data_IF_475345165183
#
_entry.id   IF_475345165183
#
_cell.length_a   1.000
_cell.length_b   1.000
_cell.length_c   1.000
_cell.angle_alpha   90.00
_cell.angle_beta   90.00
_cell.angle_gamma   90.00
#
_symmetry.space_group_name_H-M   'P 1'
#
loop_
_entity.id
_entity.type
_entity.pdbx_description
1 polymer ?
#
# COMPACT_ATOMS: atom_id res chain seq x y z
N UNK A 1 37.82 -1.48 -10.52
CA UNK A 1 37.09 -2.38 -9.81
C UNK A 1 36.86 -3.54 -10.26
N UNK A 2 37.03 -4.42 -9.79
CA UNK A 2 36.24 -5.52 -9.79
C UNK A 2 35.02 -6.08 -9.99
N UNK A 3 34.33 -6.77 -10.95
CA UNK A 3 32.71 -7.02 -10.73
C UNK A 3 32.49 -7.78 -9.20
N UNK A 4 33.29 -8.25 -8.47
CA UNK A 4 33.10 -8.73 -7.30
C UNK A 4 32.59 -7.20 -6.57
N UNK A 5 33.35 -6.41 -6.58
CA UNK A 5 33.30 -5.13 -5.65
C UNK A 5 32.20 -4.45 -6.05
N UNK A 6 31.69 -4.67 -7.47
CA UNK A 6 30.35 -3.80 -7.66
C UNK A 6 29.34 -4.19 -7.16
N UNK A 7 29.31 -5.66 -7.23
CA UNK A 7 28.00 -6.23 -7.05
C UNK A 7 27.72 -6.26 -5.13
N UNK A 8 29.05 -6.27 -4.48
CA UNK A 8 28.73 -6.29 -2.79
C UNK A 8 28.24 -4.96 -2.93
N UNK A 9 28.89 -3.63 -3.61
CA UNK A 9 28.02 -2.63 -3.29
C UNK A 9 26.36 -2.45 -3.43
N UNK A 10 26.27 -2.76 -5.21
CA UNK A 10 24.90 -2.85 -4.84
C UNK A 10 24.17 -3.45 -4.04
N UNK A 11 24.86 -4.43 -3.65
CA UNK A 11 23.98 -5.65 -2.49
C UNK A 11 23.88 -4.99 -1.19
N UNK A 12 25.07 -3.94 -0.42
CA UNK A 12 24.69 -3.13 0.23
C UNK A 12 23.92 -1.94 0.36
N UNK A 13 24.13 -1.24 -0.56
CA UNK A 13 22.97 -0.37 -0.79
C UNK A 13 21.74 -0.62 -1.23
N UNK A 14 21.34 -1.65 -1.46
CA UNK A 14 19.94 -2.39 -1.28
C UNK A 14 19.56 -2.79 -0.05
N UNK A 15 20.21 -3.50 0.42
CA UNK A 15 19.67 -3.79 2.03
C UNK A 15 19.78 -2.37 2.97
N UNK A 16 20.66 -1.35 2.80
CA UNK A 16 20.73 -0.26 3.14
C UNK A 16 19.21 0.37 2.84
N UNK A 17 18.89 0.53 1.71
CA UNK A 17 17.47 1.14 1.50
C UNK A 17 16.16 0.03 1.68
N UNK A 18 16.65 -0.88 2.20
CA UNK A 18 15.61 -1.90 2.26
C UNK A 18 14.90 -1.89 4.08
N UNK A 19 16.33 -1.82 4.85
CA UNK A 19 16.32 -1.28 6.23
C UNK A 19 15.26 -0.02 6.09
N UNK A 20 15.89 1.14 5.49
CA UNK A 20 15.59 2.41 5.81
C UNK A 20 13.93 2.60 5.59
N UNK A 21 13.64 1.93 4.53
CA UNK A 21 12.00 1.74 4.38
C UNK A 21 10.94 0.81 5.24
N UNK A 22 11.69 -0.15 5.57
CA UNK A 22 11.22 -1.16 7.09
C UNK A 22 11.17 -0.07 8.00
N UNK A 23 12.44 0.52 8.52
CA UNK A 23 12.23 1.61 9.85
C UNK A 23 11.23 2.41 9.60
N UNK A 24 11.37 3.30 8.38
CA UNK A 24 10.39 4.20 8.26
C UNK A 24 8.47 3.83 8.08
N UNK A 25 8.54 2.50 7.69
CA UNK A 25 6.93 2.23 7.85
C UNK A 25 7.27 1.65 9.62
N UNK A 26 7.60 1.08 10.10
CA UNK A 26 7.62 0.93 11.62
C UNK A 26 8.03 2.24 12.74
N UNK A 27 8.35 2.96 12.60
CA UNK A 27 8.88 4.22 13.16
C UNK A 27 7.73 5.51 12.74
N UNK A 28 6.73 5.11 11.91
CA UNK A 28 5.74 6.03 11.67
C UNK A 28 4.96 6.08 12.96
N UNK A 29 5.25 6.94 13.76
CA UNK A 29 3.52 6.77 15.16
C UNK A 29 3.39 7.65 14.40
N UNK A 30 2.16 7.91 13.89
CA UNK A 30 1.12 8.69 13.03
C UNK A 30 0.78 9.37 14.43
N UNK A 31 1.06 10.78 14.91
CA UNK A 31 -0.23 11.34 15.99
C UNK A 31 -1.55 10.85 15.37
N UNK A 32 -2.09 11.34 16.73
CA UNK A 32 -3.58 10.73 17.12
C UNK A 32 -4.47 11.62 15.48
N UNK A 33 -3.93 12.89 15.54
CA UNK A 33 -4.50 13.75 14.32
C UNK A 33 -4.05 13.36 13.03
N UNK A 34 -2.83 12.91 12.73
CA UNK A 34 -2.76 12.37 11.82
C UNK A 34 -3.04 10.88 11.28
N UNK A 35 -3.50 9.93 11.94
CA UNK A 35 -4.32 8.95 12.19
C UNK A 35 -5.57 10.08 11.80
N UNK A 36 -6.90 10.63 12.13
CA UNK A 36 -7.53 10.77 11.92
C UNK A 36 -8.19 11.34 10.32
N UNK A 37 -7.08 12.26 10.29
CA UNK A 37 -6.33 12.74 8.86
C UNK A 37 -7.09 11.57 8.13
N UNK A 38 -6.18 10.43 8.05
CA UNK A 38 -5.31 9.57 7.04
C UNK A 38 -6.86 8.53 6.86
N UNK A 39 -7.67 8.41 8.04
CA UNK A 39 -8.76 7.21 7.80
C UNK A 39 -9.64 8.70 6.88
N UNK A 40 -10.32 9.92 7.62
CA UNK A 40 -10.75 10.49 6.63
C UNK A 40 -10.56 11.00 5.37
N UNK A 41 -9.47 10.87 4.87
CA UNK A 41 -9.39 10.43 3.41
C UNK A 41 -9.33 9.39 2.88
N UNK A 42 -9.76 8.43 3.52
CA UNK A 42 -10.62 7.14 3.05
C UNK A 42 -12.00 6.86 2.84
N UNK A 43 -12.81 7.70 3.67
CA UNK A 43 -13.90 7.97 3.76
C UNK A 43 -14.40 8.56 2.81
N UNK A 44 -15.57 8.70 1.98
CA UNK A 44 -16.06 9.67 0.93
C UNK A 44 -16.98 10.29 1.86
N UNK A 45 -17.63 11.82 1.38
CA UNK A 45 -18.21 12.43 1.52
C UNK A 45 -19.88 11.82 0.64
N UNK A 46 -20.96 11.71 1.47
CA UNK A 46 -21.79 11.28 0.49
C UNK A 46 -22.67 12.32 0.10
N UNK A 47 -22.51 13.37 -0.13
CA UNK A 47 -23.45 14.77 -0.19
C UNK A 47 -22.34 15.95 -0.87
N UNK A 48 -21.21 15.16 -0.93
CA UNK A 48 -20.19 16.00 -1.76
C UNK A 48 -19.41 14.92 -3.21
N UNK A 49 -19.55 15.68 -4.02
CA UNK A 49 -19.63 14.62 -5.16
C UNK A 49 -18.20 13.96 -5.52
N UNK A 50 -17.89 13.33 -4.44
CA UNK A 50 -16.94 11.79 -4.39
C UNK A 50 -15.78 12.51 -3.30
N UNK A 51 -15.80 13.34 -2.88
CA UNK A 51 -14.46 13.75 -2.27
C UNK A 51 -14.04 13.14 -0.74
N UNK A 52 -13.07 13.03 -0.29
CA UNK A 52 -13.11 12.49 0.59
C UNK A 52 -13.97 13.27 1.98
N UNK A 53 -13.91 12.99 3.06
CA UNK A 53 -14.58 13.75 4.43
C UNK A 53 -13.45 14.19 4.85
N UNK A 54 -12.26 14.29 4.52
CA UNK A 54 -11.14 14.92 5.73
C UNK A 54 -10.45 16.64 4.48
N UNK A 55 -10.86 16.48 3.27
CA UNK A 55 -10.99 17.61 2.02
C UNK A 55 -12.11 18.31 2.03
N UNK A 56 -13.19 18.07 2.46
CA UNK A 56 -14.49 18.35 2.04
C UNK A 56 -15.14 19.80 3.21
N UNK A 57 -15.03 20.36 2.92
CA UNK A 57 -15.82 21.91 3.27
C UNK A 57 -17.08 21.55 3.79
N UNK A 58 -17.98 20.66 3.52
CA UNK A 58 -18.97 20.60 3.95
C UNK A 58 -19.36 20.32 5.77
N UNK A 59 -20.77 20.65 5.88
CA UNK A 59 -20.79 20.44 7.23
C UNK A 59 -20.75 18.87 7.82
N UNK A 60 -21.20 18.06 6.74
CA UNK A 60 -21.89 16.40 6.64
C UNK A 60 -20.07 15.93 7.08
N UNK A 61 -19.27 16.67 6.64
CA UNK A 61 -18.05 16.07 6.58
C UNK A 61 -17.68 16.55 7.54
N UNK A 62 -17.50 17.74 7.74
CA UNK A 62 -17.32 18.02 9.62
C UNK A 62 -17.75 17.14 10.75
N UNK A 63 -18.74 16.93 10.86
CA UNK A 63 -19.21 16.02 11.65
C UNK A 63 -18.80 14.48 11.92
N UNK A 64 -19.01 14.03 10.09
CA UNK A 64 -18.11 12.43 10.34
C UNK A 64 -16.66 12.59 10.69
N UNK A 65 -15.68 14.10 10.50
CA UNK A 65 -14.61 13.86 11.11
C UNK A 65 -14.61 14.17 12.49
N UNK A 66 -15.58 14.71 13.25
CA UNK A 66 -15.55 14.53 14.68
C UNK A 66 -16.32 13.42 15.03
N UNK A 67 -16.66 12.14 14.39
CA UNK A 67 -17.34 11.02 14.62
C UNK A 67 -15.40 9.98 14.29
N UNK A 68 -15.25 10.32 13.62
CA UNK A 68 -14.13 9.66 13.40
C UNK A 68 -12.86 9.76 14.48
N UNK A 69 -12.81 10.89 15.22
CA UNK A 69 -12.01 11.75 15.85
C UNK A 69 -12.23 11.34 17.33
N UNK A 70 -13.44 10.93 17.53
CA UNK A 70 -14.41 10.34 18.97
C UNK A 70 -14.31 9.09 18.88
N UNK A 71 -13.68 8.39 18.02
CA UNK A 71 -13.72 6.81 17.57
C UNK A 71 -12.21 6.26 18.17
N UNK A 72 -11.22 6.96 17.04
CA UNK A 72 -9.88 7.51 17.73
C UNK A 72 -9.38 7.66 18.92
N UNK A 73 -10.15 8.51 19.72
CA UNK A 73 -9.98 8.93 21.41
C UNK A 73 -10.55 7.99 21.92
N UNK A 74 -11.29 6.98 21.51
CA UNK A 74 -11.80 5.89 22.32
C UNK A 74 -11.11 4.81 22.18
N UNK A 75 -9.96 4.49 21.56
CA UNK A 75 -9.11 3.71 21.19
C UNK A 75 -9.67 2.97 20.43
N UNK A 76 -10.38 2.81 19.04
CA UNK A 76 -11.47 1.69 18.54
C UNK A 76 -10.06 1.72 17.08
N UNK A 77 -9.94 0.21 16.82
CA UNK A 77 -8.96 -0.09 15.47
C UNK A 77 -9.75 1.07 14.01
N UNK A 78 -8.89 0.97 13.40
CA UNK A 78 -9.18 1.60 11.98
C UNK A 78 -9.67 0.77 11.51
N UNK A 79 -9.74 -0.71 11.40
CA UNK A 79 -10.80 -1.56 10.92
C UNK A 79 -12.42 -1.38 11.44
N UNK A 80 -12.19 -1.57 12.57
CA UNK A 80 -13.40 -0.88 13.68
C UNK A 80 -14.22 0.74 13.10
N UNK A 81 -13.36 1.19 12.99
CA UNK A 81 -13.98 2.88 12.44
C UNK A 81 -14.18 2.64 11.09
N UNK A 82 -13.46 1.74 10.04
CA UNK A 82 -13.68 1.92 8.34
C UNK A 82 -15.08 0.81 8.51
N UNK A 83 -15.67 -0.13 9.52
CA UNK A 83 -16.56 -1.15 9.23
C UNK A 83 -17.63 -0.56 9.88
N UNK A 84 -17.50 0.74 10.54
CA UNK A 84 -19.05 1.32 10.99
C UNK A 84 -19.34 2.41 9.88
N UNK A 85 -18.62 2.69 9.41
CA UNK A 85 -19.06 3.64 8.30
C UNK A 85 -19.78 2.85 7.18
N UNK A 86 -19.24 1.70 7.10
CA UNK A 86 -19.43 0.68 5.59
C UNK A 86 -20.66 0.35 5.90
N UNK A 87 -21.31 -0.11 7.67
CA UNK A 87 -22.54 -0.95 8.00
C UNK A 87 -23.34 0.43 7.74
N UNK A 88 -23.10 1.48 8.34
CA UNK A 88 -24.07 2.65 7.81
C UNK A 88 -24.29 3.35 6.58
N UNK A 89 -23.34 3.42 5.55
CA UNK A 89 -23.39 3.99 4.40
C UNK A 89 -23.13 3.59 3.09
N UNK A 90 -22.84 2.05 3.39
CA UNK A 90 -22.52 1.01 2.48
C UNK A 90 -21.16 1.14 1.76
N UNK A 91 -20.37 -0.07 1.32
CA UNK A 91 -18.98 -0.29 0.88
C UNK A 91 -18.93 0.82 -0.15
N UNK A 92 -19.71 1.22 -0.75
CA UNK A 92 -19.27 2.37 -1.44
C UNK A 92 -18.75 3.92 -1.02
N UNK A 93 -19.08 4.19 0.39
CA UNK A 93 -18.30 5.08 1.33
C UNK A 93 -16.64 5.06 1.20
N UNK A 94 -16.08 3.97 1.22
CA UNK A 94 -14.51 3.80 0.76
C UNK A 94 -14.24 4.10 -0.52
N UNK A 95 -12.82 5.25 -0.26
CA UNK A 95 -12.51 5.41 -1.07
C UNK A 95 -11.45 4.48 -2.03
N UNK A 96 -10.55 3.93 -0.65
CA UNK A 96 -10.31 2.66 -0.95
C UNK A 96 -10.55 1.55 -1.33
N UNK A 97 -9.90 0.79 -2.25
CA UNK A 97 -10.41 -0.83 -2.14
C UNK A 97 -9.81 -1.38 -1.28
N UNK A 98 -10.81 -2.48 -0.09
CA UNK A 98 -10.78 -2.99 1.13
C UNK A 98 -9.35 -3.78 0.77
N UNK A 99 -8.27 -4.54 0.98
CA UNK A 99 -7.47 -5.07 1.12
C UNK A 99 -7.97 -7.20 1.40
N UNK A 100 -9.03 -7.10 1.06
CA UNK A 100 -10.23 -8.61 1.54
C UNK A 100 -10.68 -8.78 0.26
N UNK A 101 -10.62 -10.14 0.14
CA UNK A 101 -11.24 -10.99 -0.82
C UNK A 101 -11.02 -10.86 -2.08
N UNK A 102 -11.75 -10.26 -2.98
CA UNK A 102 -11.57 -10.51 -4.47
C UNK A 102 -10.49 -8.87 -4.94
N UNK A 103 -10.43 -7.73 -4.00
CA UNK A 103 -9.44 -6.73 -4.39
C UNK A 103 -8.18 -6.99 -4.21
N UNK A 104 -7.72 -8.32 -3.25
CA UNK A 104 -6.71 -8.74 -2.44
C UNK A 104 -5.46 -9.14 -4.57
N UNK A 105 -6.76 -9.47 -5.43
CA UNK A 105 -6.41 -9.52 -6.99
C UNK A 105 -5.56 -9.01 -7.17
N UNK A 106 -6.06 -7.23 -7.04
CA UNK A 106 -5.72 -6.36 -7.58
C UNK A 106 -4.36 -6.03 -7.10
N UNK A 107 -3.62 -6.31 -6.18
CA UNK A 107 -2.51 -5.93 -5.39
C UNK A 107 -1.30 -7.03 -6.04
N UNK A 108 -2.20 -8.32 -5.87
CA UNK A 108 -1.03 -9.80 -6.46
C UNK A 108 -0.65 -9.42 -7.54
N UNK A 109 -1.53 -9.22 -8.44
CA UNK A 109 -1.54 -9.64 -10.18
C UNK A 109 -0.40 -8.38 -10.60
N UNK A 110 0.17 -7.24 -10.28
CA UNK A 110 1.83 -6.73 -10.36
C UNK A 110 2.76 -7.11 -9.72
N UNK A 111 2.72 -8.13 -8.63
CA UNK A 111 3.65 -8.68 -8.00
C UNK A 111 3.95 -10.17 -8.73
N UNK A 112 2.59 -10.60 -9.09
CA UNK A 112 2.96 -12.14 -9.80
C UNK A 112 3.58 -11.77 -11.01
N UNK A 113 3.04 -10.79 -11.99
CA UNK A 113 3.51 -10.32 -13.21
C UNK A 113 5.09 -9.68 -13.16
N UNK A 114 5.88 -9.12 -12.25
CA UNK A 114 6.78 -8.53 -11.97
C UNK A 114 7.64 -10.18 -11.44
N UNK A 115 7.66 -10.56 -10.66
CA UNK A 115 8.48 -12.59 -10.74
C UNK A 115 8.15 -13.23 -11.80
N UNK A 116 7.36 -13.14 -12.10
CA UNK A 116 7.17 -13.96 -13.93
C UNK A 116 8.06 -13.15 -14.80
N UNK A 117 7.78 -12.24 -15.02
CA UNK A 117 9.26 -11.23 -16.11
C UNK A 117 9.88 -11.71 -15.87
N UNK A 118 10.56 -11.58 -13.97
CA UNK A 118 12.54 -11.85 -13.82
C UNK A 118 12.33 -13.22 -13.83
N UNK A 119 12.12 -14.14 -14.10
CA UNK A 119 11.99 -16.11 -13.96
C UNK A 119 12.04 -15.80 -15.27
N UNK A 120 11.26 -15.40 -16.38
CA UNK A 120 11.89 -15.37 -18.25
C UNK A 120 12.59 -15.00 -18.12
N UNK A 121 13.52 -13.91 -18.07
CA UNK A 121 14.73 -13.27 -18.59
C UNK A 121 15.50 -14.09 -17.60
N UNK A 122 15.56 -14.10 -16.48
CA UNK A 122 16.53 -15.53 -16.03
C UNK A 122 16.51 -16.98 -16.68
N UNK A 123 15.51 -17.24 -17.20
CA UNK A 123 15.70 -18.74 -18.28
C UNK A 123 16.04 -18.29 -19.51
N UNK A 124 15.71 -17.61 -20.12
CA UNK A 124 16.25 -17.11 -21.37
C UNK A 124 17.94 -16.43 -21.40
N UNK A 125 18.56 -16.39 -20.07
CA UNK A 125 19.93 -15.87 -20.00
C UNK A 125 20.70 -17.46 -19.72
N UNK A 126 20.06 -18.31 -19.28
CA UNK A 126 20.97 -19.66 -19.43
C UNK A 126 20.60 -20.55 -20.35
N UNK A 127 19.92 -20.37 -21.54
CA UNK A 127 20.03 -20.78 -22.94
C UNK A 127 20.93 -20.86 -23.89
N UNK A 128 21.88 -19.75 -24.16
CA UNK A 128 22.89 -19.28 -24.81
C UNK A 128 24.11 -20.67 -24.87
N UNK A 129 24.23 -20.98 -23.49
CA UNK A 129 25.86 -21.74 -23.31
C UNK A 129 25.18 -23.41 -23.79
N UNK A 130 24.14 -23.96 -24.34
CA UNK A 130 23.94 -25.32 -25.06
C UNK A 130 23.64 -25.37 -26.37
N UNK A 131 23.81 -24.09 -26.39
CA UNK A 131 23.62 -24.37 -28.24
C UNK A 131 24.91 -24.39 -28.82
N UNK A 132 25.88 -23.89 -28.05
CA UNK A 132 27.06 -23.77 -28.52
C UNK A 132 28.02 -24.87 -27.83
N UNK A 133 27.52 -26.15 -27.36
CA UNK A 133 28.08 -27.32 -26.84
C UNK A 133 27.89 -28.38 -27.88
N UNK A 134 27.19 -28.33 -28.45
CA UNK A 134 25.81 -29.27 -29.27
C UNK A 134 26.49 -28.97 -30.77
N UNK A 135 27.17 -27.90 -31.04
CA UNK A 135 28.08 -27.57 -32.38
C UNK A 135 29.06 -27.99 -32.40
N UNK A 136 30.10 -28.43 -31.57
CA UNK A 136 31.28 -28.72 -31.82
C UNK A 136 31.33 -30.29 -32.08
#
# INVERSE_FOLDING_TARGET
MSRCVRRILAGTVMAALAIVVVVGIVMGEDSERDRIQALGQRIKCPVCQGEPIADSPAETSTAMMDIVAERVAAGETDDQIIDYFVSRYGPGILLDPPFRGRTLAVWLLPVVALGAGIVMIMGRRRSPARAQEEAR
#
